data_IF_220926900064
#
_entry.id   IF_220926900064
#
_cell.length_a   1.000
_cell.length_b   1.000
_cell.length_c   1.000
_cell.angle_alpha   90.00
_cell.angle_beta   90.00
_cell.angle_gamma   90.00
#
_symmetry.space_group_name_H-M   'P 1'
#
loop_
_entity.id
_entity.type
_entity.pdbx_description
1 polymer ?
#
# COMPACT_ATOMS: atom_id res chain seq x y z
N UNK A 1 -61.84 -10.62 23.39
CA UNK A 1 -60.34 -10.04 23.51
C UNK A 1 -60.38 -11.11 22.78
N UNK A 2 -59.17 -10.97 21.58
CA UNK A 2 -58.79 -12.21 20.35
C UNK A 2 -57.15 -11.98 21.37
N UNK A 3 -56.89 -13.75 21.51
CA UNK A 3 -55.93 -14.02 21.79
C UNK A 3 -54.82 -13.14 21.22
N UNK A 4 -53.40 -12.84 21.61
CA UNK A 4 -52.26 -12.34 20.62
C UNK A 4 -51.51 -13.84 20.34
N UNK A 5 -51.49 -13.97 18.90
CA UNK A 5 -50.83 -14.94 18.06
C UNK A 5 -49.10 -14.70 18.44
N UNK A 6 -48.59 -15.25 19.29
CA UNK A 6 -47.04 -15.72 19.56
C UNK A 6 -47.02 -16.39 18.47
N UNK A 7 -45.96 -15.52 17.39
CA UNK A 7 -45.12 -16.25 16.37
C UNK A 7 -44.32 -17.67 17.03
N UNK A 8 -44.25 -18.65 16.87
CA UNK A 8 -43.79 -19.94 17.53
C UNK A 8 -42.43 -19.41 17.67
N UNK A 9 -41.67 -19.59 18.57
CA UNK A 9 -40.56 -19.82 18.81
C UNK A 9 -39.17 -19.96 17.75
N UNK A 10 -39.46 -21.52 16.95
CA UNK A 10 -38.78 -21.83 15.98
C UNK A 10 -39.01 -21.40 14.82
N UNK A 11 -40.00 -20.72 14.48
CA UNK A 11 -39.71 -19.70 13.05
C UNK A 11 -39.43 -17.91 13.55
N UNK A 12 -39.04 -17.59 14.13
CA UNK A 12 -38.07 -16.27 15.15
C UNK A 12 -36.71 -16.47 14.59
N UNK A 13 -36.25 -17.97 15.77
CA UNK A 13 -34.82 -18.78 15.05
C UNK A 13 -34.64 -18.83 13.79
N UNK A 14 -35.47 -19.39 12.90
CA UNK A 14 -35.12 -19.80 11.28
C UNK A 14 -35.08 -18.18 10.93
N UNK A 15 -36.02 -17.09 10.70
CA UNK A 15 -35.99 -16.07 10.48
C UNK A 15 -34.72 -15.24 10.99
N UNK A 16 -34.18 -14.81 11.96
CA UNK A 16 -32.43 -14.56 12.61
C UNK A 16 -31.62 -15.60 11.62
N UNK A 17 -31.52 -16.50 11.83
CA UNK A 17 -30.52 -17.50 10.84
C UNK A 17 -30.51 -16.80 9.51
N UNK A 18 -31.80 -17.31 8.33
CA UNK A 18 -32.07 -16.35 7.05
C UNK A 18 -31.52 -14.94 7.39
N UNK A 19 -31.55 -13.92 8.18
CA UNK A 19 -31.25 -12.77 7.82
C UNK A 19 -29.71 -12.72 8.64
N UNK A 20 -29.27 -13.43 9.21
CA UNK A 20 -27.55 -13.40 9.14
C UNK A 20 -27.05 -14.22 8.38
N UNK A 21 -27.76 -15.55 7.44
CA UNK A 21 -26.85 -15.75 6.47
C UNK A 21 -27.07 -14.55 4.92
N UNK A 22 -28.10 -13.73 5.00
CA UNK A 22 -28.15 -12.78 3.76
C UNK A 22 -27.63 -12.12 3.82
N UNK A 23 -26.86 -11.55 5.17
CA UNK A 23 -26.03 -10.21 5.50
C UNK A 23 -24.22 -10.54 4.73
N UNK A 24 -24.46 -11.79 4.00
CA UNK A 24 -22.66 -12.37 4.52
C UNK A 24 -22.18 -11.89 2.80
N UNK A 25 -22.83 -11.80 2.28
CA UNK A 25 -22.86 -11.83 0.69
C UNK A 25 -22.35 -10.42 -0.03
N UNK A 26 -20.85 -9.94 0.39
CA UNK A 26 -20.47 -8.63 -0.22
C UNK A 26 -19.47 -9.19 -1.66
N UNK A 27 -19.57 -9.96 -2.38
CA UNK A 27 -18.53 -10.13 -3.56
C UNK A 27 -18.00 -9.00 -3.96
N UNK A 28 -16.39 -8.89 -2.74
CA UNK A 28 -15.94 -7.41 -2.96
C UNK A 28 -15.04 -7.93 -5.23
N UNK A 29 -15.40 -6.99 -5.50
CA UNK A 29 -14.54 -7.63 -6.99
C UNK A 29 -13.20 -6.93 -7.04
N UNK A 30 -12.74 -7.83 -7.71
CA UNK A 30 -11.22 -7.53 -7.64
C UNK A 30 -10.74 -6.54 -8.32
N UNK A 31 -9.94 -5.51 -8.11
CA UNK A 31 -9.59 -4.22 -8.53
C UNK A 31 -8.40 -4.79 -9.45
N UNK A 32 -8.26 -5.68 -9.67
CA UNK A 32 -7.10 -5.85 -10.81
C UNK A 32 -7.75 -6.92 -12.15
N UNK A 33 -9.17 -6.96 -11.98
CA UNK A 33 -9.87 -7.78 -13.31
C UNK A 33 -9.46 -6.80 -14.60
N UNK A 34 -9.64 -7.61 -15.26
CA UNK A 34 -9.26 -6.92 -16.56
C UNK A 34 -7.50 -6.15 -17.09
N UNK A 35 -6.80 -6.05 -15.45
CA UNK A 35 -5.31 -5.79 -15.97
C UNK A 35 -4.26 -7.18 -15.83
N UNK A 36 -3.38 -6.80 -16.14
CA UNK A 36 -2.13 -7.65 -16.47
C UNK A 36 -1.07 -7.60 -15.95
N UNK A 37 -0.60 -8.03 -14.89
CA UNK A 37 0.18 -8.24 -13.98
C UNK A 37 1.99 -7.59 -14.37
N UNK A 38 2.32 -6.40 -13.90
CA UNK A 38 3.41 -6.49 -14.96
C UNK A 38 4.86 -7.01 -14.05
N UNK A 39 5.45 -7.45 -14.45
CA UNK A 39 7.09 -8.45 -14.32
C UNK A 39 7.28 -7.47 -13.66
N UNK A 40 7.66 -7.27 -12.37
CA UNK A 40 8.59 -6.03 -11.47
C UNK A 40 10.16 -6.96 -10.94
N UNK A 41 10.92 -6.65 -11.35
CA UNK A 41 12.31 -7.48 -10.91
C UNK A 41 12.67 -6.12 -9.98
N UNK A 42 13.76 -6.89 -9.51
CA UNK A 42 14.46 -5.89 -8.38
C UNK A 42 15.35 -4.97 -8.44
N UNK A 43 15.80 -4.80 -9.97
CA UNK A 43 16.39 -3.49 -10.32
C UNK A 43 15.76 -2.56 -10.25
N UNK A 44 14.22 -2.67 -10.72
CA UNK A 44 13.59 -1.58 -10.78
C UNK A 44 13.14 -0.62 -9.81
N UNK A 45 13.52 -1.12 -8.84
CA UNK A 45 13.33 -0.49 -7.12
C UNK A 45 14.68 0.52 -7.01
N UNK A 46 14.63 1.33 -6.92
CA UNK A 46 15.73 2.81 -7.19
C UNK A 46 15.22 3.12 -5.23
N UNK A 47 16.58 2.96 -4.85
CA UNK A 47 16.01 3.11 -2.89
C UNK A 47 17.17 4.55 -3.25
N UNK A 48 16.51 5.63 -2.51
CA UNK A 48 16.76 6.84 -1.96
C UNK A 48 16.74 7.01 -0.72
N UNK A 49 17.88 6.91 0.68
CA UNK A 49 18.24 7.58 1.16
C UNK A 49 19.20 8.55 1.59
N UNK A 50 19.28 9.12 3.03
CA UNK A 50 20.53 9.68 3.37
C UNK A 50 21.97 10.07 2.69
N UNK A 51 21.88 11.03 2.17
CA UNK A 51 23.44 10.39 1.09
C UNK A 51 24.87 10.64 2.14
N UNK A 52 24.98 10.49 3.74
CA UNK A 52 26.16 10.40 4.28
C UNK A 52 25.92 9.10 4.81
N UNK A 53 24.84 8.15 4.65
CA UNK A 53 24.63 7.09 5.26
C UNK A 53 24.83 5.81 4.32
N UNK A 54 25.14 4.53 4.20
CA UNK A 54 24.80 3.31 3.56
C UNK A 54 23.42 2.74 3.49
N UNK A 55 22.94 1.90 1.99
CA UNK A 55 21.75 1.66 2.29
C UNK A 55 21.30 0.75 3.55
N UNK A 56 21.73 -0.02 3.89
CA UNK A 56 21.65 -1.30 4.77
C UNK A 56 21.15 -0.28 6.19
N UNK A 57 22.02 0.85 6.46
CA UNK A 57 21.70 1.62 7.57
C UNK A 57 19.69 2.30 7.82
N UNK A 58 18.91 2.28 6.62
CA UNK A 58 17.94 2.73 6.48
C UNK A 58 17.23 2.21 5.78
N UNK A 59 17.57 0.71 5.18
CA UNK A 59 16.73 -0.09 4.50
C UNK A 59 16.99 -1.34 4.28
N UNK A 60 16.23 -2.60 4.64
CA UNK A 60 15.94 -3.80 4.51
C UNK A 60 15.04 -4.31 3.46
N UNK A 61 15.44 -5.62 3.02
CA UNK A 61 14.32 -6.16 2.29
C UNK A 61 14.56 -7.85 3.03
N UNK A 62 14.01 -8.34 4.07
CA UNK A 62 13.72 -9.60 3.94
C UNK A 62 12.35 -10.16 4.37
N UNK A 63 12.31 -11.33 3.85
CA UNK A 63 11.06 -12.28 4.01
C UNK A 63 10.08 -11.55 3.06
N UNK A 64 10.40 -11.32 2.21
CA UNK A 64 9.28 -10.65 1.07
C UNK A 64 8.75 -9.13 1.91
N UNK A 65 9.16 -8.68 2.97
CA UNK A 65 8.62 -7.08 3.21
C UNK A 65 10.16 -6.26 3.12
N UNK A 66 9.68 -5.35 2.56
CA UNK A 66 10.77 -4.04 2.64
C UNK A 66 10.60 -2.67 3.45
N UNK A 67 11.59 -3.26 4.73
CA UNK A 67 11.43 -2.29 5.80
C UNK A 67 12.68 -1.00 5.52
N UNK A 68 11.60 0.20 5.27
CA UNK A 68 12.13 1.43 5.52
C UNK A 68 12.55 2.29 7.11
N UNK A 69 13.21 3.13 7.37
CA UNK A 69 12.97 3.73 8.60
C UNK A 69 14.59 5.22 8.63
N UNK A 70 13.82 5.90 8.59
CA UNK A 70 14.78 7.15 9.25
C UNK A 70 14.24 8.01 10.74
N UNK A 71 15.65 8.46 11.30
CA UNK A 71 16.13 8.97 12.29
C UNK A 71 15.51 10.57 11.93
N UNK A 72 15.51 11.28 13.25
CA UNK A 72 15.05 12.71 13.24
C UNK A 72 16.00 13.89 12.58
N UNK A 73 17.13 13.13 12.61
CA UNK A 73 18.55 13.37 12.54
C UNK A 73 19.67 13.52 11.23
N UNK A 74 18.41 12.43 11.17
CA UNK A 74 19.32 12.22 9.35
C UNK A 74 19.56 12.95 8.66
N UNK A 75 20.21 13.03 7.71
CA UNK A 75 20.80 13.81 6.46
C UNK A 75 20.14 13.83 5.47
N UNK A 76 19.49 15.15 4.69
CA UNK A 76 18.66 14.64 3.68
C UNK A 76 18.99 14.17 2.21
N UNK A 77 18.36 13.67 1.04
CA UNK A 77 19.14 12.58 0.22
C UNK A 77 19.94 13.36 -0.29
N UNK A 78 20.64 14.61 -0.24
CA UNK A 78 21.76 15.36 -1.11
C UNK A 78 22.01 16.60 -0.34
N UNK A 79 23.86 16.40 -0.35
CA UNK A 79 24.46 17.26 -0.06
C UNK A 79 23.78 18.96 -0.20
N UNK A 80 23.45 20.33 1.07
CA UNK A 80 22.52 21.59 0.40
C UNK A 80 21.13 21.56 0.19
N UNK A 81 20.60 20.03 0.37
CA UNK A 81 19.49 20.33 0.26
C UNK A 81 18.30 20.67 1.31
N UNK A 82 16.95 21.49 0.99
CA UNK A 82 16.47 21.89 2.02
C UNK A 82 15.31 21.00 2.57
N UNK A 83 15.34 19.73 1.88
CA UNK A 83 14.48 18.83 2.25
C UNK A 83 14.78 18.29 3.51
N UNK A 84 14.02 17.22 3.93
CA UNK A 84 14.05 16.37 4.90
C UNK A 84 14.21 15.17 5.00
N UNK A 85 14.66 14.47 5.71
CA UNK A 85 15.50 12.95 5.75
C UNK A 85 14.28 12.22 5.39
N UNK A 86 14.68 11.20 4.32
CA UNK A 86 13.57 10.16 3.96
C UNK A 86 14.54 8.98 3.71
N UNK A 87 13.72 7.66 3.55
CA UNK A 87 13.80 6.53 2.79
C UNK A 87 13.01 6.13 2.15
N UNK A 88 13.13 6.01 0.95
CA UNK A 88 11.89 6.10 0.12
C UNK A 88 12.10 4.78 -1.30
N UNK A 89 11.62 4.35 -2.08
CA UNK A 89 11.66 3.33 -3.08
C UNK A 89 10.99 4.07 -4.15
N UNK A 90 11.94 4.77 -5.52
CA UNK A 90 11.39 4.77 -6.87
C UNK A 90 11.43 3.69 -7.51
N UNK A 91 10.00 3.70 -8.07
CA UNK A 91 9.26 2.92 -8.94
C UNK A 91 9.66 3.09 -10.40
N UNK A 92 10.55 2.94 -11.02
CA UNK A 92 11.12 3.09 -12.25
C UNK A 92 10.98 2.59 -13.23
N UNK A 93 9.23 2.61 -13.48
CA UNK A 93 8.46 1.49 -14.82
C UNK A 93 8.08 3.03 -15.87
N UNK A 94 8.63 2.38 -17.14
CA UNK A 94 7.75 2.90 -18.13
C UNK A 94 6.57 2.59 -19.14
N UNK A 95 5.48 2.85 -17.95
CA UNK A 95 4.28 2.90 -18.41
C UNK A 95 3.72 3.80 -19.19
N UNK A 96 3.99 3.36 -20.49
CA UNK A 96 3.56 4.10 -21.69
C UNK A 96 2.23 3.83 -22.32
N UNK A 97 0.98 5.22 -21.59
CA UNK A 97 -0.27 5.07 -21.90
C UNK A 97 -0.50 6.07 -23.14
N UNK A 98 -1.52 5.82 -23.84
CA UNK A 98 -1.54 6.37 -25.17
C UNK A 98 -2.51 7.72 -24.35
N UNK A 99 -1.46 8.84 -24.47
CA UNK A 99 -2.73 10.53 -24.01
C UNK A 99 -1.82 11.40 -24.13
N UNK A 100 -2.26 12.23 -23.57
CA UNK A 100 -1.59 13.73 -23.93
C UNK A 100 -0.85 14.01 -22.68
N UNK A 101 -0.63 13.21 -21.86
CA UNK A 101 0.72 13.44 -20.75
C UNK A 101 2.06 12.61 -21.67
N UNK A 102 2.73 12.88 -20.39
CA UNK A 102 4.30 12.68 -20.72
C UNK A 102 4.60 10.39 -20.21
N UNK A 103 5.58 10.26 -21.19
CA UNK A 103 5.57 8.31 -21.21
C UNK A 103 6.54 7.93 -19.65
N UNK A 104 6.69 8.52 -18.83
CA UNK A 104 7.22 8.51 -17.47
C UNK A 104 6.53 8.77 -16.58
N UNK A 105 5.76 7.75 -15.81
CA UNK A 105 5.15 7.96 -14.48
C UNK A 105 5.99 7.10 -13.64
N UNK A 106 6.16 8.04 -12.14
CA UNK A 106 7.01 7.41 -10.90
C UNK A 106 6.18 6.86 -9.75
N UNK A 107 6.26 5.90 -9.57
CA UNK A 107 5.40 5.46 -7.89
C UNK A 107 6.65 5.33 -7.12
N UNK A 108 6.09 6.26 -6.14
CA UNK A 108 7.18 6.28 -4.82
C UNK A 108 6.30 5.59 -3.70
N UNK A 109 7.24 5.04 -2.75
CA UNK A 109 7.04 4.20 -1.47
C UNK A 109 7.96 4.51 -0.43
N UNK A 110 7.92 4.87 1.01
CA UNK A 110 8.58 4.77 1.56
C UNK A 110 8.20 5.78 3.32
N UNK A 111 9.28 6.06 3.48
CA UNK A 111 9.25 7.10 5.18
C UNK A 111 9.73 8.84 4.86
N UNK A 112 9.35 9.22 5.14
CA UNK A 112 9.63 11.16 5.34
C UNK A 112 9.08 11.63 6.36
N UNK A 113 10.48 12.49 7.03
CA UNK A 113 10.43 12.81 8.20
C UNK A 113 9.58 14.18 8.01
N UNK A 114 8.99 14.09 9.26
CA UNK A 114 7.72 15.18 9.43
C UNK A 114 8.21 16.67 9.94
N UNK A 115 6.96 17.47 10.00
CA UNK A 115 7.05 18.64 11.30
C UNK A 115 7.11 17.87 12.35
N UNK A 116 7.71 18.47 13.25
CA UNK A 116 8.03 17.45 14.74
C UNK A 116 7.99 16.73 15.08
N UNK A 117 8.87 15.98 14.39
CA UNK A 117 8.95 14.74 14.20
C UNK A 117 9.43 13.33 15.22
N UNK A 118 9.04 12.31 15.24
CA UNK A 118 9.34 11.49 15.76
C UNK A 118 10.82 10.86 15.89
N UNK A 119 11.54 10.73 17.27
CA UNK A 119 12.91 10.34 16.94
C UNK A 119 13.09 9.04 16.01
N UNK A 120 12.19 8.21 15.43
CA UNK A 120 11.80 7.42 14.73
C UNK A 120 11.16 7.06 13.65
N UNK A 121 11.11 7.09 12.42
CA UNK A 121 9.82 6.78 11.49
C UNK A 121 9.79 5.78 10.90
N UNK A 122 9.22 4.74 10.42
CA UNK A 122 9.04 3.46 9.65
C UNK A 122 8.36 3.23 8.49
N UNK A 123 8.40 2.66 7.39
CA UNK A 123 7.59 2.30 6.99
C UNK A 123 7.81 0.35 6.08
N UNK A 124 6.59 -0.28 6.01
CA UNK A 124 7.21 -1.56 5.61
C UNK A 124 6.07 -1.62 4.73
N UNK A 125 6.36 -2.32 3.75
CA UNK A 125 6.00 -2.79 2.63
C UNK A 125 6.24 -3.91 1.93
N UNK A 126 5.25 -4.68 1.53
CA UNK A 126 4.98 -6.02 0.77
C UNK A 126 3.54 -6.34 -0.01
N UNK A 127 4.37 -7.19 -1.00
CA UNK A 127 3.64 -8.06 -1.87
C UNK A 127 2.99 -5.94 -3.28
N UNK A 128 4.07 -5.59 -3.44
CA UNK A 128 4.22 -4.55 -4.13
C UNK A 128 4.00 -4.88 -5.67
N UNK A 129 2.89 -4.68 -6.26
CA UNK A 129 2.47 -4.86 -7.59
C UNK A 129 2.02 -4.04 -8.29
N UNK A 130 2.49 -3.74 -10.01
CA UNK A 130 2.03 -2.99 -11.07
C UNK A 130 1.27 -3.82 -11.61
N UNK A 131 -0.06 -3.43 -12.20
CA UNK A 131 -0.66 -3.53 -12.63
C UNK A 131 -1.20 -2.63 -14.09
N UNK A 132 -1.18 -3.18 -15.35
CA UNK A 132 -1.34 -2.32 -16.64
C UNK A 132 -2.36 -2.66 -17.65
N UNK A 133 -3.05 -2.29 -18.15
CA UNK A 133 -4.26 -2.68 -18.92
C UNK A 133 -4.03 -2.79 -20.52
N UNK A 134 -3.61 -4.03 -21.20
CA UNK A 134 -3.53 -3.97 -22.90
C UNK A 134 -4.28 -3.13 -23.38
N UNK A 135 -3.38 -2.11 -23.80
CA UNK A 135 -4.67 -1.47 -24.87
C UNK A 135 -5.37 -2.07 -26.26
#
# INVERSE_FOLDING_TARGET
MAPASFLPWPLLLLFIILVLWCGQCSASIDPTLGFIAVNLTEDRFKLHHPYDLPPEQRYEFRDGVRRMWVYCTDKPLSPGSPTKPRSEILLNERLAVAGHGGYRHYFKFGVYTQTDPSHYMESRWRDVKVYTKLG
#
